data_IF_625256891119
#
_entry.id   IF_625256891119
#
_cell.length_a   1.000
_cell.length_b   1.000
_cell.length_c   1.000
_cell.angle_alpha   90.00
_cell.angle_beta   90.00
_cell.angle_gamma   90.00
#
_symmetry.space_group_name_H-M   'P 1'
#
loop_
_entity.id
_entity.type
_entity.pdbx_description
1 polymer ?
#
# COMPACT_ATOMS: atom_id res chain seq x y z
N UNK A 1 -20.19 -0.81 12.36
CA UNK A 1 -18.85 -1.02 11.64
C UNK A 1 -19.15 -0.99 9.91
N UNK A 2 -17.83 -0.77 9.01
CA UNK A 2 -18.36 -0.87 7.89
C UNK A 2 -17.44 -1.38 7.02
N UNK A 3 -17.95 -2.73 6.31
CA UNK A 3 -17.25 -3.80 5.50
C UNK A 3 -16.92 -3.24 3.98
N UNK A 4 -17.92 -2.07 3.55
CA UNK A 4 -17.25 -1.16 2.25
C UNK A 4 -17.01 0.55 2.32
N UNK A 5 -16.32 0.91 2.40
CA UNK A 5 -16.00 2.08 2.57
C UNK A 5 -14.98 2.62 1.58
N UNK A 6 -15.19 4.42 1.35
CA UNK A 6 -14.25 4.52 0.10
C UNK A 6 -13.32 6.26 0.76
N UNK A 7 -11.92 5.80 0.74
CA UNK A 7 -11.19 7.21 0.70
C UNK A 7 -11.64 7.90 -1.12
N UNK A 8 -10.68 9.17 -1.18
CA UNK A 8 -10.22 9.61 -2.21
C UNK A 8 -9.36 9.01 -3.23
N UNK A 9 -8.92 7.96 -2.78
CA UNK A 9 -7.85 6.76 -3.22
C UNK A 9 -9.15 6.15 -4.25
N UNK A 10 -10.15 6.13 -3.79
CA UNK A 10 -10.89 5.73 -4.82
C UNK A 10 -11.01 7.33 -5.87
N UNK A 11 -9.71 6.90 -6.90
CA UNK A 11 -9.70 7.93 -7.58
C UNK A 11 -11.10 8.70 -8.57
N UNK A 12 -11.34 9.83 -8.31
CA UNK A 12 -12.38 10.62 -8.92
C UNK A 12 -13.81 9.84 -8.44
N UNK A 13 -14.11 9.48 -7.30
CA UNK A 13 -15.32 8.77 -6.85
C UNK A 13 -15.28 9.37 -5.52
N UNK A 14 -14.35 9.07 -4.68
CA UNK A 14 -14.37 8.98 -2.91
C UNK A 14 -13.73 10.36 -2.73
N UNK A 15 -14.17 11.11 -1.20
CA UNK A 15 -14.34 12.28 -1.14
C UNK A 15 -13.40 12.32 0.23
N UNK A 16 -13.31 11.26 1.21
CA UNK A 16 -12.38 11.63 2.63
C UNK A 16 -11.05 11.24 2.48
N UNK A 17 -10.59 11.65 2.92
CA UNK A 17 -9.12 11.29 3.33
C UNK A 17 -8.51 10.26 3.83
N UNK A 18 -7.96 9.74 4.13
CA UNK A 18 -7.49 8.65 4.96
C UNK A 18 -7.19 9.09 6.19
N UNK A 19 -6.89 10.20 6.68
CA UNK A 19 -7.27 11.04 7.73
C UNK A 19 -8.51 11.37 8.49
N UNK A 20 -9.40 11.68 7.29
CA UNK A 20 -10.42 11.87 7.67
C UNK A 20 -11.43 10.64 8.02
N UNK A 21 -11.00 9.55 7.22
CA UNK A 21 -11.59 7.83 7.42
C UNK A 21 -10.97 7.73 8.60
N UNK A 22 -9.95 7.74 9.22
CA UNK A 22 -9.84 7.85 10.67
C UNK A 22 -10.33 8.60 11.64
N UNK A 23 -10.69 9.58 11.36
CA UNK A 23 -10.82 10.44 12.55
C UNK A 23 -12.50 9.87 12.45
N UNK A 24 -13.55 9.47 11.23
CA UNK A 24 -14.38 9.31 11.32
C UNK A 24 -14.89 7.51 12.20
N UNK A 25 -13.71 7.34 12.11
CA UNK A 25 -13.54 5.37 12.41
C UNK A 25 -13.36 5.34 13.90
N UNK A 26 -12.58 6.33 14.42
CA UNK A 26 -11.62 6.69 15.95
C UNK A 26 -13.22 7.37 16.75
N UNK A 27 -14.14 7.92 15.84
CA UNK A 27 -15.53 8.88 16.62
C UNK A 27 -16.39 7.65 16.44
N UNK A 28 -16.49 6.25 16.12
CA UNK A 28 -17.40 5.32 16.19
C UNK A 28 -16.65 4.03 17.37
N UNK A 29 -17.99 3.68 18.01
CA UNK A 29 -17.50 2.44 19.04
C UNK A 29 -16.62 0.73 18.30
N UNK A 30 -16.59 1.39 17.31
CA UNK A 30 -16.67 -0.26 16.55
C UNK A 30 -14.89 -0.83 16.63
N UNK A 31 -14.18 -1.84 16.81
CA UNK A 31 -13.17 -2.46 16.96
C UNK A 31 -12.57 -2.31 15.69
N UNK A 32 -13.40 -2.46 14.35
CA UNK A 32 -12.97 -2.85 13.29
C UNK A 32 -13.49 -1.97 12.26
N UNK A 33 -12.98 -1.39 11.27
CA UNK A 33 -13.87 -0.76 10.07
C UNK A 33 -12.87 -1.17 8.82
N UNK A 34 -13.59 -1.45 7.45
CA UNK A 34 -12.50 -1.66 6.51
C UNK A 34 -12.69 -0.73 5.49
N UNK A 35 -11.41 -0.55 4.70
CA UNK A 35 -11.17 0.65 3.78
C UNK A 35 -11.01 -0.66 2.46
N UNK A 36 -11.80 -0.09 1.42
CA UNK A 36 -12.15 -0.73 0.01
C UNK A 36 -12.01 0.12 -1.03
N UNK A 37 -11.23 0.66 -1.29
CA UNK A 37 -11.12 2.11 -2.59
C UNK A 37 -11.66 0.95 -3.70
N UNK A 38 -11.99 1.82 -4.51
CA UNK A 38 -12.17 0.97 -5.85
C UNK A 38 -11.27 1.14 -7.21
N UNK A 39 -11.23 -0.19 -6.61
CA UNK A 39 -10.11 -0.94 -8.18
C UNK A 39 -8.76 -0.52 -7.51
N UNK A 40 -7.96 -0.26 -6.19
CA UNK A 40 -7.09 0.20 -5.79
C UNK A 40 -6.58 -0.48 -4.77
N UNK A 41 -5.62 -0.08 -4.36
CA UNK A 41 -5.35 -0.53 -2.64
C UNK A 41 -4.24 0.39 -2.15
N UNK A 42 -4.20 1.49 -2.76
CA UNK A 42 -3.08 2.70 -2.29
C UNK A 42 -3.59 3.24 -0.90
N UNK A 43 -4.61 3.47 -0.32
CA UNK A 43 -5.10 3.71 1.11
C UNK A 43 -4.41 2.93 2.17
N UNK A 44 -4.06 1.51 1.78
CA UNK A 44 -4.92 0.05 2.41
C UNK A 44 -3.31 0.80 3.49
N UNK A 45 -1.76 1.13 2.67
CA UNK A 45 -0.91 0.80 3.57
C UNK A 45 -0.83 2.20 4.26
N UNK A 46 -1.21 3.08 3.99
CA UNK A 46 -1.29 4.50 5.37
C UNK A 46 -2.42 4.16 5.80
N UNK A 47 -3.70 3.22 5.91
CA UNK A 47 -4.25 3.11 7.00
C UNK A 47 -3.62 2.49 8.15
N UNK A 48 -3.06 1.26 7.27
CA UNK A 48 -2.77 0.44 8.59
C UNK A 48 -1.25 1.25 9.23
N UNK A 49 -0.38 1.47 8.74
CA UNK A 49 0.51 2.50 9.15
C UNK A 49 -0.12 3.53 10.55
N UNK A 50 -1.09 4.24 10.15
CA UNK A 50 -1.65 5.24 10.79
C UNK A 50 -2.26 4.64 12.27
N UNK A 51 -2.67 3.42 12.14
CA UNK A 51 -3.39 2.57 13.29
C UNK A 51 -2.40 1.78 13.51
N UNK A 52 -0.67 1.90 13.44
CA UNK A 52 0.07 0.74 13.63
C UNK A 52 -0.19 0.61 15.20
N UNK A 53 0.01 1.93 15.89
CA UNK A 53 0.03 2.04 17.53
C UNK A 53 -1.03 1.78 17.79
N UNK A 54 -2.25 1.92 17.57
CA UNK A 54 -3.61 2.17 18.18
C UNK A 54 -4.79 0.85 18.78
N UNK A 55 -4.66 1.53 20.16
CA UNK A 55 -4.95 0.12 20.97
C UNK A 55 -5.79 -0.69 21.00
N UNK A 56 -7.36 -0.33 20.18
CA UNK A 56 -8.18 -0.75 20.03
C UNK A 56 -9.11 -0.39 18.81
N UNK A 57 -8.19 0.10 17.57
CA UNK A 57 -8.95 -0.40 16.57
C UNK A 57 -8.16 -0.85 15.08
N UNK A 58 -8.15 -1.51 14.65
CA UNK A 58 -7.50 -1.98 13.51
C UNK A 58 -8.39 -2.13 12.08
N UNK A 59 -7.59 -1.71 10.98
CA UNK A 59 -8.14 -1.54 9.56
C UNK A 59 -8.29 -2.99 9.28
N UNK A 60 -9.53 -3.15 8.61
CA UNK A 60 -9.23 -4.30 7.40
C UNK A 60 -9.54 -3.49 6.28
N UNK A 61 -8.57 -4.24 5.39
CA UNK A 61 -8.34 -3.64 3.85
C UNK A 61 -8.68 -4.88 2.77
N UNK A 62 -8.87 -4.18 1.86
CA UNK A 62 -9.84 -4.86 0.99
C UNK A 62 -9.94 -3.66 -0.23
N UNK A 63 -10.68 -4.52 -1.20
CA UNK A 63 -10.87 -3.78 -2.86
C UNK A 63 -12.55 -3.57 -3.00
N UNK A 64 -13.17 -2.44 -3.26
CA UNK A 64 -14.65 -2.51 -4.23
C UNK A 64 -14.15 -2.91 -5.65
N UNK A 65 -14.39 -4.10 -6.28
CA UNK A 65 -13.91 -4.22 -7.61
C UNK A 65 -14.95 -3.92 -8.26
N UNK A 66 -14.95 -3.10 -9.63
CA UNK A 66 -16.07 -2.46 -10.50
C UNK A 66 -15.76 -2.36 -11.85
N UNK A 67 -16.65 -2.52 -12.49
CA UNK A 67 -16.37 -2.05 -14.00
C UNK A 67 -16.90 -0.83 -13.87
N UNK A 68 -16.13 0.60 -14.48
CA UNK A 68 -16.65 2.17 -14.14
C UNK A 68 -17.02 1.75 -12.60
N UNK A 69 -18.60 2.44 -12.83
CA UNK A 69 -18.98 2.57 -11.39
C UNK A 69 -19.87 1.51 -11.33
N UNK A 70 -20.18 0.31 -12.04
CA UNK A 70 -20.82 -0.65 -11.69
C UNK A 70 -20.28 -1.38 -10.95
N UNK A 71 -21.12 -1.91 -9.53
CA UNK A 71 -19.86 -2.72 -8.94
C UNK A 71 -20.11 -4.04 -9.05
N UNK A 72 -19.21 -5.02 -9.11
CA UNK A 72 -19.14 -6.66 -9.29
C UNK A 72 -18.73 -7.31 -8.12
N UNK A 73 -18.16 -7.43 -6.56
CA UNK A 73 -17.66 -7.78 -5.80
C UNK A 73 -17.27 -6.45 -4.76
N UNK A 74 -16.86 -7.12 -3.31
CA UNK A 74 -15.85 -6.37 -2.53
C UNK A 74 -14.94 -7.65 -2.01
N UNK A 75 -13.88 -7.53 -1.94
CA UNK A 75 -12.89 -8.04 -1.21
C UNK A 75 -12.47 -7.86 -0.29
N UNK A 76 -12.06 -8.29 1.03
CA UNK A 76 -11.64 -8.32 2.20
C UNK A 76 -10.75 -9.04 2.67
N UNK A 77 -9.01 -8.80 2.87
CA UNK A 77 -7.87 -9.94 3.07
C UNK A 77 -8.23 -10.33 4.68
N UNK A 78 -7.94 -12.10 4.52
CA UNK A 78 -8.15 -12.50 5.95
C UNK A 78 -6.80 -12.02 6.36
N UNK A 79 -5.48 -11.93 5.73
CA UNK A 79 -3.71 -12.12 6.48
C UNK A 79 -3.48 -11.53 4.86
N UNK A 80 -2.20 -11.26 5.34
CA UNK A 80 -0.97 -10.82 4.16
C UNK A 80 -1.08 -11.80 2.72
N UNK A 81 -1.93 -12.98 2.65
CA UNK A 81 -1.59 -14.00 1.89
C UNK A 81 -3.18 -13.09 1.16
N UNK A 82 -4.03 -13.35 1.46
CA UNK A 82 -5.46 -12.72 1.19
C UNK A 82 -4.98 -11.60 0.61
N UNK A 83 -3.90 -10.50 1.06
CA UNK A 83 -3.84 -8.94 0.58
C UNK A 83 -3.09 -9.57 -0.87
N UNK A 84 -2.17 -10.23 -0.59
CA UNK A 84 -1.63 -10.79 -1.94
C UNK A 84 -2.44 -10.93 -3.06
N UNK A 85 -3.03 -12.31 -2.73
CA UNK A 85 -4.40 -12.68 -3.97
C UNK A 85 -5.04 -11.31 -4.27
N UNK A 86 -5.61 -10.21 -3.57
CA UNK A 86 -6.59 -9.28 -4.10
C UNK A 86 -5.22 -8.42 -5.20
N UNK A 87 -4.26 -8.15 -4.42
CA UNK A 87 -3.27 -7.50 -5.41
C UNK A 87 -3.17 -8.39 -6.70
N UNK A 88 -2.33 -9.35 -7.14
CA UNK A 88 -2.27 -10.11 -7.69
C UNK A 88 -4.08 -10.36 -8.85
N UNK A 89 -4.88 -10.67 -8.80
CA UNK A 89 -6.24 -10.16 -8.70
C UNK A 89 -6.13 -8.86 -9.56
N UNK A 90 -5.96 -7.93 -9.33
CA UNK A 90 -6.12 -6.24 -9.61
C UNK A 90 -5.18 -5.75 -10.60
N UNK A 91 -3.98 -6.64 -10.27
CA UNK A 91 -2.98 -6.21 -11.52
C UNK A 91 -2.80 -6.90 -12.46
N UNK A 92 -3.11 -8.15 -12.71
CA UNK A 92 -3.82 -8.86 -13.85
C UNK A 92 -4.81 -7.75 -14.45
N UNK A 93 -5.69 -7.33 -14.26
CA UNK A 93 -6.93 -7.10 -14.83
C UNK A 93 -6.38 -5.64 -15.24
N UNK A 94 -6.06 -4.43 -14.71
CA UNK A 94 -5.62 -3.50 -14.57
C UNK A 94 -4.32 -3.28 -15.86
N UNK A 95 -3.65 -4.27 -16.00
CA UNK A 95 -2.74 -4.28 -16.31
C UNK A 95 -3.13 -4.83 -17.98
N UNK A 96 -4.18 -5.57 -18.18
CA UNK A 96 -4.52 -6.08 -19.15
C UNK A 96 -5.50 -5.62 -19.83
N UNK A 97 -6.26 -4.60 -19.08
CA UNK A 97 -7.32 -3.70 -19.03
C UNK A 97 -8.73 -4.50 -19.54
N UNK A 98 -8.50 -5.81 -18.50
CA UNK A 98 -10.03 -6.42 -18.18
C UNK A 98 -10.83 -5.95 -17.08
N UNK A 99 -12.38 -6.72 -18.21
CA UNK A 99 -13.02 -6.06 -16.95
C UNK A 99 -13.41 -7.24 -16.13
N UNK A 100 -13.53 -6.81 -14.57
CA UNK A 100 -14.02 -7.73 -13.63
C UNK A 100 -15.12 -9.12 -14.45
N UNK A 101 -15.39 -10.22 -13.90
CA UNK A 101 -16.75 -10.90 -13.91
C UNK A 101 -17.48 -10.66 -12.71
N UNK A 102 -18.50 -11.18 -13.12
CA UNK A 102 -20.02 -11.19 -12.00
C UNK A 102 -19.50 -11.98 -10.53
N UNK A 103 -18.86 -12.89 -11.32
CA UNK A 103 -18.13 -13.60 -9.96
C UNK A 103 -17.19 -13.55 -9.78
N UNK A 104 -16.07 -13.44 -8.22
CA UNK A 104 -15.11 -13.49 -8.22
C UNK A 104 -14.17 -14.58 -8.19
N UNK A 105 -12.99 -14.86 -8.73
CA UNK A 105 -12.32 -16.28 -9.16
C UNK A 105 -11.97 -17.10 -7.35
N UNK A 106 -12.77 -17.64 -7.17
CA UNK A 106 -12.95 -17.86 -5.68
C UNK A 106 -11.88 -18.90 -5.57
N UNK A 107 -10.94 -19.77 -6.08
CA UNK A 107 -10.00 -20.60 -6.05
C UNK A 107 -8.30 -19.79 -6.06
N UNK A 108 -8.64 -18.19 -6.36
CA UNK A 108 -7.72 -17.37 -6.45
C UNK A 108 -7.44 -16.41 -5.01
N UNK A 109 -9.07 -16.22 -4.82
CA UNK A 109 -9.00 -15.19 -4.10
C UNK A 109 -9.33 -16.05 -2.78
N UNK A 110 -9.02 -17.34 -2.39
CA UNK A 110 -9.44 -18.04 -1.23
C UNK A 110 -8.84 -17.68 0.36
N UNK A 111 -8.16 -16.62 0.47
CA UNK A 111 -7.64 -16.07 1.58
C UNK A 111 -8.88 -14.33 1.99
N UNK A 112 -9.76 -14.90 1.17
CA UNK A 112 -10.09 -13.73 1.23
C UNK A 112 -11.76 -13.33 1.84
N UNK A 113 -12.59 -12.60 2.04
CA UNK A 113 -13.73 -12.88 2.05
C UNK A 113 -14.52 -12.00 1.37
N UNK A 114 -15.06 -13.06 0.12
CA UNK A 114 -16.39 -12.42 -0.90
C UNK A 114 -17.14 -12.00 -0.69
N UNK A 115 -17.58 -10.52 -0.75
CA UNK A 115 -18.89 -9.99 -1.08
C UNK A 115 -19.85 -9.57 -2.03
N UNK A 116 -20.56 -10.00 -2.48
CA UNK A 116 -21.38 -9.78 -3.50
C UNK A 116 -22.73 -8.35 -3.61
N UNK A 117 -23.06 -7.68 -4.12
CA UNK A 117 -24.01 -7.07 -4.59
C UNK A 117 -25.60 -8.05 -4.46
N UNK A 118 -26.42 -7.67 -3.98
CA UNK A 118 -27.54 -8.44 -3.70
C UNK A 118 -28.58 -8.82 -4.60
N UNK A 119 -28.13 -8.56 -5.45
CA UNK A 119 -28.87 -8.98 -7.27
C UNK A 119 -27.70 -9.73 -8.09
N UNK A 120 -26.79 -8.97 -8.06
CA UNK A 120 -25.51 -9.58 -8.59
C UNK A 120 -25.50 -11.15 -9.02
N UNK A 121 -26.13 -12.02 -8.03
CA UNK A 121 -25.74 -13.53 -8.54
C UNK A 121 -26.87 -14.59 -8.74
N UNK A 122 -27.40 -15.21 -9.31
CA UNK A 122 -28.47 -16.50 -9.35
C UNK A 122 -28.80 -16.87 -8.45
N UNK A 123 -30.76 -16.80 -8.08
CA UNK A 123 -30.94 -17.61 -6.90
C UNK A 123 -30.44 -18.95 -6.26
N UNK A 124 -30.42 -19.47 -7.21
CA UNK A 124 -29.57 -21.05 -7.40
C UNK A 124 -28.15 -21.37 -7.14
N UNK A 125 -27.31 -19.77 -7.47
CA UNK A 125 -26.01 -20.06 -7.28
C UNK A 125 -25.03 -20.39 -5.91
N UNK A 126 -24.64 -21.75 -6.24
CA UNK A 126 -23.53 -21.94 -4.85
C UNK A 126 -22.30 -21.32 -4.54
N UNK A 127 -22.66 -20.84 -2.88
CA UNK A 127 -21.55 -19.91 -2.53
C UNK A 127 -20.78 -20.81 -1.99
N UNK A 128 -19.26 -20.91 -1.69
CA UNK A 128 -18.27 -21.23 -1.38
C UNK A 128 -18.05 -20.69 -0.05
N UNK A 129 -17.16 -21.33 1.05
CA UNK A 129 -17.13 -20.76 2.61
C UNK A 129 -16.77 -19.27 2.92
N UNK A 130 -15.91 -19.10 1.45
CA UNK A 130 -15.68 -17.80 1.79
C UNK A 130 -16.02 -16.83 1.07
N UNK A 131 -17.52 -16.93 0.51
CA UNK A 131 -18.29 -16.22 -0.31
C UNK A 131 -19.89 -15.71 0.75
N UNK A 132 -20.24 -14.37 0.39
CA UNK A 132 -21.41 -13.62 1.20
C UNK A 132 -21.76 -12.59 0.18
N UNK A 133 -23.52 -12.24 0.61
CA UNK A 133 -23.93 -11.74 0.06
C UNK A 133 -24.14 -10.10 0.79
N UNK A 134 -23.89 -9.27 0.24
CA UNK A 134 -24.12 -7.68 0.53
C UNK A 134 -25.80 -6.90 0.59
N UNK A 135 -25.77 -6.71 1.68
CA UNK A 135 -27.49 -6.14 1.60
C UNK A 135 -26.79 -5.04 1.89
N UNK A 136 -27.56 -3.82 0.98
CA UNK A 136 -27.11 -2.19 0.73
C UNK A 136 -28.55 -1.46 1.66
N UNK A 137 -28.49 -0.38 2.44
CA UNK A 137 -29.32 0.37 2.84
C UNK A 137 -30.80 0.23 1.99
N UNK A 138 -31.10 0.70 0.76
CA UNK A 138 -31.95 1.09 -0.14
C UNK A 138 -32.37 -0.34 -0.30
N UNK A 139 -31.76 -1.93 -0.12
CA UNK A 139 -32.82 -3.08 -0.63
C UNK A 139 -33.22 -3.50 0.65
N UNK A 140 -32.97 -3.13 1.66
CA UNK A 140 -33.81 -3.16 3.12
C UNK A 140 -35.09 -3.87 2.97
N UNK A 141 -35.87 -2.79 2.34
CA UNK A 141 -37.51 -2.80 1.59
C UNK A 141 -37.95 -4.00 1.39
N UNK A 142 -37.12 -4.40 0.37
CA UNK A 142 -37.20 -5.15 -0.51
C UNK A 142 -36.72 -7.18 -0.38
N UNK A 143 -35.98 -6.87 1.00
CA UNK A 143 -35.24 -7.87 1.10
C UNK A 143 -35.71 -9.08 1.17
N UNK A 144 -37.14 -9.75 1.81
CA UNK A 144 -37.90 -10.63 1.74
C UNK A 144 -38.64 -10.56 0.53
N UNK A 145 -38.17 -10.21 0.07
CA UNK A 145 -38.50 -10.55 -1.47
C UNK A 145 -37.31 -11.17 -2.42
N UNK A 146 -36.29 -10.84 -2.31
CA UNK A 146 -34.91 -11.03 -2.42
C UNK A 146 -34.96 -13.05 -2.19
N UNK A 147 -34.57 -13.78 -3.71
CA UNK A 147 -34.44 -15.08 -3.48
C UNK A 147 -33.17 -15.49 -2.52
N UNK A 148 -32.58 -14.38 -2.26
CA UNK A 148 -31.52 -14.73 -1.12
C UNK A 148 -31.75 -14.79 0.46
N UNK A 149 -32.92 -14.46 0.90
CA UNK A 149 -33.52 -14.40 1.99
C UNK A 149 -33.73 -15.78 3.02
N UNK A 150 -32.86 -17.16 2.15
CA UNK A 150 -33.63 -17.97 2.99
C UNK A 150 -32.26 -18.51 3.21
N UNK A 151 -31.22 -17.60 2.70
CA UNK A 151 -29.66 -18.09 3.13
C UNK A 151 -28.95 -17.01 4.41
N UNK A 152 -29.69 -16.77 5.15
CA UNK A 152 -29.69 -15.34 6.35
C UNK A 152 -27.91 -15.93 6.61
N UNK A 153 -27.14 -16.70 6.72
CA UNK A 153 -25.95 -17.17 7.21
C UNK A 153 -24.98 -16.83 6.20
N UNK A 154 -25.46 -16.45 5.22
CA UNK A 154 -24.55 -15.81 3.85
C UNK A 154 -24.90 -14.27 3.58
N UNK A 155 -26.04 -13.82 3.91
CA UNK A 155 -26.31 -12.11 4.31
C UNK A 155 -25.66 -11.65 5.10
N UNK A 156 -24.93 -10.08 4.87
CA UNK A 156 -24.30 -9.36 6.36
C UNK A 156 -25.31 -7.86 5.40
N UNK A 157 -24.72 -6.81 6.11
CA UNK A 157 -24.91 -5.62 5.99
C UNK A 157 -23.76 -4.96 5.24
N UNK A 158 -23.76 -4.37 3.91
CA UNK A 158 -22.81 -3.88 3.28
C UNK A 158 -23.29 -2.79 2.62
N UNK A 159 -23.74 -1.46 3.71
CA UNK A 159 -24.18 0.10 3.39
C UNK A 159 -22.76 0.44 2.74
N UNK A 160 -22.58 0.93 1.48
CA UNK A 160 -21.47 1.48 0.88
C UNK A 160 -21.27 2.88 1.62
N UNK A 161 -20.05 3.45 1.73
CA UNK A 161 -19.89 4.48 2.52
C UNK A 161 -18.70 5.08 1.57
N UNK A 162 -19.33 6.64 1.30
CA UNK A 162 -18.43 7.32 -0.12
C UNK A 162 -18.21 8.77 0.67
N UNK A 163 -19.17 9.16 1.24
CA UNK A 163 -19.32 10.76 1.66
C UNK A 163 -19.89 10.82 3.07
N UNK A 164 -19.79 11.92 3.86
CA UNK A 164 -20.52 12.28 4.66
C UNK A 164 -21.83 12.48 4.70
N UNK A 165 -22.33 13.44 3.60
CA UNK A 165 -23.42 14.07 3.65
C UNK A 165 -23.30 15.06 2.14
N UNK A 166 -24.66 15.96 2.11
CA UNK A 166 -24.87 16.38 0.79
C UNK A 166 -23.54 16.83 0.04
N UNK A 167 -22.81 17.80 0.90
CA UNK A 167 -21.43 18.82 0.37
C UNK A 167 -20.75 17.70 -0.05
N UNK A 168 -20.12 17.14 0.46
CA UNK A 168 -19.06 15.62 -0.27
C UNK A 168 -20.11 14.94 -1.53
N UNK A 169 -21.42 14.39 -1.07
CA UNK A 169 -22.42 14.29 -2.54
C UNK A 169 -22.34 14.90 -3.81
N UNK A 170 -21.85 16.34 -3.44
CA UNK A 170 -22.04 17.22 -4.40
C UNK A 170 -20.03 17.65 -4.89
N UNK A 171 -19.48 17.12 -3.98
CA UNK A 171 -17.97 17.04 -4.48
C UNK A 171 -17.58 15.39 -5.47
N UNK A 172 -18.37 14.77 -4.32
CA UNK A 172 -18.41 13.58 -5.26
C UNK A 172 -19.29 13.93 -6.74
N UNK A 173 -19.88 14.19 -7.24
CA UNK A 173 -20.64 14.76 -8.56
C UNK A 173 -20.20 14.98 -9.25
N UNK A 174 -18.84 16.25 -9.29
CA UNK A 174 -18.14 17.27 -9.54
C UNK A 174 -16.90 16.34 -10.23
N UNK A 175 -16.74 15.13 -9.35
CA UNK A 175 -15.39 14.02 -9.61
C UNK A 175 -16.11 13.55 -10.68
N UNK A 176 -17.45 12.88 -10.68
CA UNK A 176 -17.86 11.95 -11.73
C UNK A 176 -17.65 12.57 -13.05
N UNK A 177 -18.49 13.90 -12.97
CA UNK A 177 -18.68 15.16 -13.98
C UNK A 177 -17.15 15.21 -15.17
N UNK A 178 -16.32 14.92 -14.03
CA UNK A 178 -14.25 15.47 -14.85
C UNK A 178 -14.04 13.86 -15.29
N UNK A 179 -14.59 12.74 -15.12
CA UNK A 179 -14.45 11.48 -14.81
C UNK A 179 -15.16 11.17 -16.32
N UNK A 180 -16.59 11.29 -16.27
CA UNK A 180 -17.08 11.09 -17.91
C UNK A 180 -16.70 12.68 -18.66
N UNK A 181 -15.92 12.98 -18.74
CA UNK A 181 -16.12 14.51 -19.15
C UNK A 181 -17.39 15.48 -19.71
N UNK A 182 -18.46 15.22 -19.06
CA UNK A 182 -19.48 16.04 -18.91
C UNK A 182 -19.59 17.08 -18.45
N UNK A 183 -20.70 18.14 -18.48
CA UNK A 183 -21.27 19.37 -17.49
C UNK A 183 -21.89 18.54 -16.14
N UNK A 184 -21.88 19.13 -15.08
CA UNK A 184 -22.44 18.30 -13.53
C UNK A 184 -24.07 18.44 -14.11
N UNK A 185 -24.75 19.06 -14.85
CA UNK A 185 -26.19 19.11 -15.24
C UNK A 185 -26.59 18.15 -16.28
N UNK A 186 -25.73 17.34 -17.48
CA UNK A 186 -25.86 16.49 -17.95
C UNK A 186 -25.20 15.07 -17.43
N UNK A 187 -24.69 14.85 -15.79
CA UNK A 187 -24.24 14.14 -15.79
C UNK A 187 -25.67 13.15 -15.21
N UNK A 188 -25.77 11.90 -15.83
CA UNK A 188 -26.60 10.97 -15.41
C UNK A 188 -26.71 10.30 -14.30
N UNK A 189 -27.74 9.88 -13.98
CA UNK A 189 -27.87 9.19 -11.82
C UNK A 189 -27.78 8.13 -12.10
N UNK A 190 -27.23 7.32 -12.88
CA UNK A 190 -26.28 6.03 -13.09
C UNK A 190 -24.81 5.85 -12.66
N UNK A 191 -24.55 6.76 -13.31
CA UNK A 191 -23.12 7.96 -12.81
C UNK A 191 -22.59 8.22 -12.01
N UNK A 192 -23.59 8.25 -10.89
CA UNK A 192 -22.99 8.92 -9.56
C UNK A 192 -23.47 8.06 -8.40
N UNK A 193 -22.62 7.81 -7.10
CA UNK A 193 -23.40 7.32 -6.11
C UNK A 193 -25.01 7.54 -5.79
N UNK A 194 -25.16 6.12 -4.84
CA UNK A 194 -26.61 6.99 -4.37
C UNK A 194 -26.02 7.73 -3.16
N UNK A 195 -27.60 8.88 -3.46
CA UNK A 195 -27.46 9.67 -1.92
C UNK A 195 -27.22 8.92 -0.28
N UNK A 196 -27.59 7.59 -0.06
CA UNK A 196 -27.64 7.28 0.78
C UNK A 196 -25.67 6.08 0.91
N UNK A 197 -25.23 6.60 0.04
CA UNK A 197 -23.87 5.94 -0.06
C UNK A 197 -23.01 6.73 0.57
N UNK A 198 -23.50 6.82 2.40
CA UNK A 198 -23.36 7.60 3.60
C UNK A 198 -22.68 6.64 4.58
N UNK A 199 -21.47 7.74 4.87
CA UNK A 199 -20.55 7.25 6.28
C UNK A 199 -21.61 7.21 7.10
N UNK A 200 -22.50 6.31 7.89
CA UNK A 200 -23.76 6.32 8.86
C UNK A 200 -22.61 6.14 10.34
N UNK A 201 -23.13 6.48 11.36
CA UNK A 201 -22.86 6.12 12.09
C UNK A 201 -23.11 4.73 13.02
N UNK A 202 -22.79 4.29 14.15
CA UNK A 202 -23.19 3.37 14.82
C UNK A 202 -25.04 3.45 15.09
N UNK A 203 -25.23 4.54 15.37
CA UNK A 203 -26.60 4.83 15.99
C UNK A 203 -27.57 4.62 14.51
N UNK A 204 -27.28 5.60 13.70
CA UNK A 204 -27.88 5.07 11.96
C UNK A 204 -28.09 3.49 11.70
N UNK A 205 -26.61 2.98 11.62
CA UNK A 205 -26.73 1.82 11.32
C UNK A 205 -27.87 0.94 11.75
N UNK A 206 -27.77 1.02 13.48
CA UNK A 206 -28.97 0.38 14.13
C UNK A 206 -30.13 0.38 13.64
N UNK A 207 -30.27 1.99 13.94
CA UNK A 207 -31.64 2.49 13.07
C UNK A 207 -32.22 1.71 12.06
N UNK A 208 -31.06 1.63 10.52
CA UNK A 208 -31.37 1.11 9.72
C UNK A 208 -31.59 -0.07 9.80
N UNK A 209 -31.19 -0.95 10.34
CA UNK A 209 -31.02 -2.33 10.41
C UNK A 209 -31.76 -2.74 11.17
N UNK A 210 -32.37 -2.06 12.10
CA UNK A 210 -33.29 -2.43 13.12
C UNK A 210 -33.96 -3.96 13.11
N UNK A 211 -34.76 -4.09 12.00
CA UNK A 211 -35.17 -5.54 11.75
C UNK A 211 -34.59 -6.64 11.65
N UNK A 212 -33.70 -6.00 10.78
CA UNK A 212 -32.58 -7.41 10.44
C UNK A 212 -31.77 -7.35 11.08
N UNK A 213 -31.31 -7.00 12.59
CA UNK A 213 -29.69 -6.77 13.22
C UNK A 213 -28.69 -7.48 13.17
N UNK A 214 -29.30 -8.90 12.73
CA UNK A 214 -28.33 -10.17 12.30
C UNK A 214 -27.60 -9.86 11.43
N UNK A 215 -27.76 -8.97 10.30
CA UNK A 215 -26.89 -8.99 9.21
C UNK A 215 -25.30 -7.84 10.42
N UNK A 216 -25.84 -6.97 10.68
CA UNK A 216 -24.77 -6.32 11.43
C UNK A 216 -24.11 -6.66 11.80
N UNK A 217 -24.68 -7.89 12.76
CA UNK A 217 -23.73 -9.05 13.91
C UNK A 217 -22.90 -9.62 12.91
N UNK A 218 -23.14 -10.44 11.39
CA UNK A 218 -22.78 -10.89 10.41
C UNK A 218 -20.97 -10.13 10.09
N UNK A 219 -21.98 -8.99 9.55
CA UNK A 219 -20.68 -7.84 8.83
C UNK A 219 -19.72 -7.55 10.11
N UNK A 220 -19.71 -7.73 11.37
CA UNK A 220 -18.87 -7.71 12.24
C UNK A 220 -18.09 -8.91 12.42
N UNK A 221 -18.74 -10.05 12.34
CA UNK A 221 -17.89 -11.14 12.31
C UNK A 221 -17.06 -11.66 11.27
N UNK A 222 -16.85 -10.93 10.13
CA UNK A 222 -16.53 -11.08 8.81
C UNK A 222 -15.19 -10.35 8.87
N UNK A 223 -15.41 -8.68 9.35
CA UNK A 223 -14.11 -7.85 9.76
C UNK A 223 -13.69 -8.22 10.81
N UNK A 224 -13.96 -8.81 11.86
CA UNK A 224 -12.84 -9.48 13.15
C UNK A 224 -12.28 -11.09 12.36
N UNK A 225 -12.56 -11.42 11.41
CA UNK A 225 -11.75 -12.67 10.96
C UNK A 225 -10.66 -11.85 10.28
N UNK A 226 -10.67 -11.01 9.72
CA UNK A 226 -9.60 -10.27 9.09
C UNK A 226 -8.61 -9.95 9.84
N UNK A 227 -7.22 -10.08 9.68
CA UNK A 227 -6.47 -9.53 10.65
C UNK A 227 -4.92 -9.47 9.68
N UNK A 228 -4.92 -8.07 9.76
CA UNK A 228 -3.36 -7.89 8.68
C UNK A 228 -2.40 -6.53 9.31
N UNK A 229 -1.59 -6.78 9.74
CA UNK A 229 -0.74 -6.39 10.96
C UNK A 229 0.53 -6.11 10.20
N UNK A 230 0.76 -4.51 10.00
CA UNK A 230 2.00 -4.35 9.76
C UNK A 230 3.04 -4.90 10.74
N UNK A 231 4.45 -5.46 10.44
CA UNK A 231 5.40 -6.35 11.25
C UNK A 231 6.68 -4.63 11.90
N UNK A 232 6.66 -5.07 13.14
CA UNK A 232 7.37 -4.11 13.75
C UNK A 232 9.04 -3.47 13.41
N UNK A 233 9.36 -4.66 12.72
CA UNK A 233 10.30 -5.01 11.96
C UNK A 233 10.46 -5.54 11.18
N UNK A 234 10.16 -4.43 9.33
CA UNK A 234 10.45 -4.70 8.36
C UNK A 234 12.06 -4.36 7.59
N UNK A 235 13.08 -5.02 7.79
CA UNK A 235 14.23 -5.12 6.84
C UNK A 235 13.78 -5.71 5.66
N UNK A 236 13.36 -5.32 4.42
CA UNK A 236 13.37 -5.79 3.27
C UNK A 236 14.41 -6.05 2.13
N UNK A 237 15.73 -5.13 2.83
CA UNK A 237 17.05 -4.94 2.34
C UNK A 237 17.15 -6.28 2.36
N UNK A 238 18.08 -6.39 1.36
CA UNK A 238 19.00 -7.37 0.94
C UNK A 238 20.24 -7.43 1.94
N UNK A 239 20.20 -8.71 2.94
CA UNK A 239 21.34 -8.51 4.43
C UNK A 239 22.66 -8.89 3.91
N UNK A 240 22.49 -9.47 2.69
CA UNK A 240 24.10 -10.27 1.85
C UNK A 240 23.76 -9.53 0.10
N UNK A 241 25.24 -9.42 -0.30
CA UNK A 241 25.25 -9.07 -1.96
C UNK A 241 25.76 -10.50 -2.28
N UNK A 242 26.92 -11.39 -1.74
CA UNK A 242 27.22 -12.45 -2.31
C UNK A 242 26.76 -13.93 -1.22
N UNK A 243 25.59 -13.62 -0.66
CA UNK A 243 25.12 -14.45 -0.02
C UNK A 243 25.73 -14.73 1.36
N UNK A 244 26.82 -14.12 2.23
CA UNK A 244 27.52 -14.09 3.20
C UNK A 244 28.27 -12.85 3.76
N UNK A 245 27.55 -12.69 5.01
CA UNK A 245 28.15 -10.92 5.38
C UNK A 245 29.70 -11.42 5.71
N UNK A 246 30.50 -12.21 5.86
CA UNK A 246 31.74 -12.35 5.76
C UNK A 246 32.56 -12.23 4.23
N UNK A 247 32.09 -12.82 3.43
CA UNK A 247 32.31 -12.63 1.54
C UNK A 247 32.50 -10.99 1.49
N UNK A 248 30.61 -10.74 1.81
CA UNK A 248 30.76 -9.04 1.63
C UNK A 248 31.89 -8.42 2.54
N UNK A 249 31.76 -7.87 3.95
CA UNK A 249 32.70 -7.05 3.96
C UNK A 249 34.27 -7.23 4.01
N UNK A 250 34.61 -8.68 3.41
CA UNK A 250 35.67 -8.80 2.92
C UNK A 250 36.11 -7.98 1.72
N UNK A 251 34.87 -8.05 0.97
CA UNK A 251 34.71 -7.54 -0.40
C UNK A 251 34.77 -6.17 -0.45
N UNK A 252 33.84 -5.57 0.59
CA UNK A 252 33.52 -4.14 0.83
C UNK A 252 35.30 -3.24 1.42
N UNK A 253 35.82 -4.21 2.53
CA UNK A 253 37.24 -3.61 2.41
C UNK A 253 38.10 -3.47 1.52
N UNK A 254 38.03 -5.06 0.47
CA UNK A 254 39.09 -4.32 -0.89
C UNK A 254 38.62 -3.53 -1.80
N UNK A 255 37.42 -3.69 -2.11
CA UNK A 255 36.97 -2.38 -3.20
C UNK A 255 37.42 -0.92 -2.59
N UNK A 256 37.24 -0.60 -1.16
CA UNK A 256 37.45 0.61 -0.48
C UNK A 256 39.56 0.90 -0.84
N UNK A 257 39.61 0.02 -0.25
CA UNK A 257 41.36 -0.12 -0.14
C UNK A 257 41.63 0.03 -1.81
N UNK A 258 41.11 -0.46 -2.86
CA UNK A 258 41.57 -0.64 -4.50
C UNK A 258 41.33 0.47 -5.09
N UNK A 259 39.99 1.63 -4.32
CA UNK A 259 39.78 2.84 -4.63
C UNK A 259 40.92 3.77 -4.21
N UNK A 260 41.60 3.68 -3.07
CA UNK A 260 42.24 4.70 -2.65
C UNK A 260 43.51 5.22 -3.71
N UNK A 261 44.41 4.54 -4.60
CA UNK A 261 44.96 5.55 -5.14
C UNK A 261 44.56 6.18 -5.99
N UNK A 262 42.62 6.26 -6.42
CA UNK A 262 42.46 6.91 -7.85
C UNK A 262 42.20 8.10 -7.03
N UNK A 263 41.51 8.19 -6.03
CA UNK A 263 41.20 9.36 -4.78
C UNK A 263 42.58 10.12 -4.64
N UNK A 264 43.06 9.21 -3.64
CA UNK A 264 44.31 9.87 -3.07
C UNK A 264 45.56 9.37 -3.65
N UNK A 265 45.92 9.86 -4.26
CA UNK A 265 47.29 10.16 -4.46
C UNK A 265 48.27 10.26 -3.47
N UNK A 266 48.48 10.60 -2.50
CA UNK A 266 49.17 10.87 -1.29
C UNK A 266 47.87 10.56 -0.17
N UNK A 267 48.27 9.13 1.03
CA UNK A 267 47.23 9.27 1.62
C UNK A 267 47.98 9.69 3.06
N UNK A 268 46.97 10.47 3.65
CA UNK A 268 47.39 11.11 4.96
C UNK A 268 46.29 10.02 6.41
N UNK A 269 47.14 10.49 7.33
CA UNK A 269 46.66 9.49 8.79
C UNK A 269 45.22 9.66 8.76
N UNK A 270 44.73 10.91 8.28
CA UNK A 270 43.12 11.10 8.49
C UNK A 270 42.17 10.54 7.69
N UNK A 271 42.78 10.33 6.45
CA UNK A 271 42.45 9.47 5.41
C UNK A 271 42.00 8.28 5.89
N UNK A 272 42.87 7.80 6.66
CA UNK A 272 42.85 6.17 7.10
C UNK A 272 42.55 5.43 8.12
N UNK A 273 42.44 6.92 9.14
CA UNK A 273 41.77 6.71 9.93
C UNK A 273 39.87 6.73 9.99
N UNK A 274 39.52 7.36 9.19
CA UNK A 274 38.01 7.85 8.54
C UNK A 274 37.77 6.83 7.93
N UNK A 275 38.62 5.90 7.07
CA UNK A 275 37.89 4.36 6.21
C UNK A 275 38.01 3.76 7.38
N UNK A 276 38.67 3.24 7.89
CA UNK A 276 38.31 2.23 9.42
C UNK A 276 37.33 2.51 9.95
N UNK A 277 36.99 3.61 10.65
CA UNK A 277 36.17 3.98 11.52
C UNK A 277 34.70 3.38 10.61
N UNK A 278 34.75 4.47 8.83
CA UNK A 278 33.07 4.05 8.44
C UNK A 278 33.12 2.67 8.19
N UNK A 279 33.85 1.87 7.88
CA UNK A 279 34.25 0.20 7.44
C UNK A 279 33.11 -0.50 8.62
N UNK A 280 34.03 -0.14 9.97
CA UNK A 280 33.51 -0.31 11.31
C UNK A 280 32.10 -0.66 11.95
N UNK A 281 31.41 0.39 11.23
CA UNK A 281 30.45 0.97 11.45
C UNK A 281 29.25 0.62 10.89
N UNK A 282 30.07 0.72 9.17
CA UNK A 282 29.24 -0.09 8.44
C UNK A 282 28.39 -1.62 8.64
N UNK A 283 29.80 -2.48 9.15
CA UNK A 283 29.82 -3.50 9.50
C UNK A 283 28.86 -3.99 10.65
N UNK A 284 28.87 -2.20 11.80
CA UNK A 284 28.12 -3.07 13.43
C UNK A 284 26.94 -2.88 12.81
N UNK A 285 26.35 -1.70 11.75
CA UNK A 285 25.31 -1.47 11.63
C UNK A 285 24.21 -2.28 10.23
N UNK A 286 25.33 -3.60 9.92
CA UNK A 286 24.87 -4.97 8.95
C UNK A 286 24.50 -4.08 7.36
N UNK A 287 25.44 -2.66 7.45
CA UNK A 287 25.17 -1.44 6.18
C UNK A 287 25.88 -2.34 4.82
N UNK A 288 26.42 -3.06 5.08
CA UNK A 288 27.32 -4.20 3.96
C UNK A 288 26.99 -4.25 2.49
N UNK A 289 26.03 -5.06 2.93
CA UNK A 289 25.02 -5.07 1.06
C UNK A 289 25.05 -4.21 0.90
N UNK A 290 23.81 -3.11 0.91
CA UNK A 290 23.40 -1.63 1.05
C UNK A 290 25.01 -1.31 0.17
N UNK A 291 26.09 -0.93 0.87
CA UNK A 291 27.29 -0.28 -0.05
C UNK A 291 27.39 -1.23 -1.78
N UNK A 292 27.62 -2.35 -1.35
CA UNK A 292 27.80 -3.22 -2.47
C UNK A 292 26.97 -3.09 -3.50
N UNK A 293 25.78 -3.22 -3.16
CA UNK A 293 24.37 -3.08 -4.25
C UNK A 293 24.06 -1.80 -5.08
N UNK A 294 24.94 -0.99 -4.16
CA UNK A 294 24.89 0.38 -4.65
C UNK A 294 25.99 0.72 -5.68
N UNK A 295 27.05 0.41 -4.99
CA UNK A 295 28.52 0.04 -5.87
C UNK A 295 28.94 -1.00 -7.15
N UNK A 296 27.64 -1.71 -7.20
CA UNK A 296 27.45 -3.08 -8.31
C UNK A 296 26.82 -2.07 -9.85
N UNK A 297 25.26 -1.39 -9.07
CA UNK A 297 24.63 -0.60 -10.45
C UNK A 297 25.83 0.71 -10.41
N UNK A 298 26.74 1.39 -9.86
CA UNK A 298 27.09 2.44 -10.42
C UNK A 298 28.70 1.57 -11.21
N UNK A 299 29.11 1.00 -10.78
CA UNK A 299 30.41 -0.03 -11.82
C UNK A 299 29.16 -0.24 -13.12
N UNK A 300 28.22 -0.87 -13.34
CA UNK A 300 27.64 -1.53 -13.92
C UNK A 300 27.46 -0.23 -15.16
N UNK A 301 27.47 1.20 -14.47
CA UNK A 301 26.56 2.10 -15.22
C UNK A 301 27.93 2.90 -16.15
N UNK A 302 29.25 2.81 -15.26
CA UNK A 302 30.32 3.11 -15.44
C UNK A 302 31.08 2.21 -16.99
N UNK A 303 30.87 0.92 -16.63
CA UNK A 303 31.12 -0.04 -17.87
C UNK A 303 30.63 0.30 -18.97
N UNK A 304 29.06 1.00 -19.18
CA UNK A 304 28.19 1.12 -19.81
C UNK A 304 28.74 2.50 -20.64
N UNK A 305 29.60 3.12 -19.96
CA UNK A 305 30.03 4.57 -20.54
C UNK A 305 28.53 5.74 -20.11
N UNK A 306 27.70 5.10 -19.22
CA UNK A 306 26.70 5.71 -18.21
C UNK A 306 27.25 7.11 -16.81
N UNK A 307 26.45 8.45 -17.20
CA UNK A 307 26.66 9.01 -15.94
C UNK A 307 25.46 9.19 -15.36
N UNK A 308 26.15 9.12 -14.32
CA UNK A 308 25.41 9.07 -12.86
C UNK A 308 26.10 10.28 -11.82
N UNK A 309 25.00 10.58 -11.04
CA UNK A 309 25.31 11.04 -10.03
C UNK A 309 24.95 10.62 -8.52
N UNK A 310 25.74 10.96 -7.54
CA UNK A 310 25.24 10.20 -5.77
C UNK A 310 25.02 11.51 -5.52
N UNK A 311 23.69 11.57 -5.05
CA UNK A 311 23.45 12.43 -3.99
C UNK A 311 23.01 12.49 -2.09
N UNK A 312 22.46 13.45 -1.47
CA UNK A 312 21.73 13.41 -0.23
C UNK A 312 22.94 13.41 0.44
N UNK A 313 23.06 12.67 2.19
CA UNK A 313 23.64 12.71 2.76
C UNK A 313 25.00 11.24 2.59
N UNK A 314 24.71 10.85 1.58
CA UNK A 314 25.78 9.88 0.63
C UNK A 314 27.28 10.07 0.45
N UNK A 315 26.93 11.15 0.07
CA UNK A 315 28.53 12.68 0.34
C UNK A 315 29.23 12.89 1.17
N UNK A 316 28.89 12.46 2.41
CA UNK A 316 29.67 12.20 3.42
C UNK A 316 30.30 11.01 3.96
N UNK A 317 30.28 9.93 3.38
CA UNK A 317 30.84 8.69 3.44
C UNK A 317 32.39 8.45 2.33
N UNK A 318 33.39 8.44 2.73
CA UNK A 318 34.50 8.33 2.24
C UNK A 318 35.13 6.83 1.70
N UNK A 319 34.17 6.00 2.20
CA UNK A 319 33.99 4.66 1.53
C UNK A 319 33.14 4.41 0.07
N UNK A 320 31.35 5.28 0.43
CA UNK A 320 31.20 5.58 -0.95
C UNK A 320 32.03 6.49 -2.10
N UNK A 321 32.95 7.41 -1.54
CA UNK A 321 33.79 8.12 -2.33
C UNK A 321 34.93 7.44 -3.10
N UNK A 322 35.41 6.58 -2.60
CA UNK A 322 36.22 5.19 -2.85
C UNK A 322 35.62 4.19 -3.61
N UNK A 323 34.34 4.02 -3.40
CA UNK A 323 33.71 2.79 -4.32
C UNK A 323 33.13 3.82 -5.51
N UNK A 324 33.51 4.81 -5.56
CA UNK A 324 32.85 6.02 -6.49
C UNK A 324 31.17 6.17 -6.80
N UNK A 325 30.77 6.10 -5.77
CA UNK A 325 29.04 6.14 -5.78
C UNK A 325 28.81 7.67 -5.26
N UNK A 326 29.97 8.62 -4.55
CA UNK A 326 29.50 9.65 -4.92
C UNK A 326 31.21 10.21 -5.22
N UNK A 327 31.10 11.60 -6.27
CA UNK A 327 32.19 12.38 -6.48
C UNK A 327 32.96 13.32 -5.41
N UNK A 328 32.45 13.42 -4.41
CA UNK A 328 32.37 14.40 -3.10
C UNK A 328 33.11 13.45 -1.91
N UNK A 329 34.49 14.43 -2.09
CA UNK A 329 35.64 14.61 -0.94
C UNK A 329 35.14 14.89 -0.05
N UNK A 330 34.69 14.00 1.18
CA UNK A 330 34.01 14.21 3.09
C UNK A 330 35.40 15.08 3.70
N UNK A 331 36.54 14.47 3.41
CA UNK A 331 37.34 14.90 4.00
C UNK A 331 37.89 16.58 3.76
N UNK A 332 37.87 16.73 2.59
CA UNK A 332 38.20 17.70 1.96
C UNK A 332 37.20 19.09 2.38
N UNK A 333 36.22 18.58 2.50
CA UNK A 333 34.68 19.59 2.59
C UNK A 333 33.97 19.33 3.96
N UNK A 334 35.41 18.52 5.16
CA UNK A 334 34.73 18.50 6.51
C UNK A 334 33.75 17.89 6.67
N UNK A 335 32.90 16.89 6.16
CA UNK A 335 31.72 16.35 5.89
C UNK A 335 31.52 15.54 6.92
N UNK A 336 30.29 15.50 7.83
CA UNK A 336 30.38 14.06 8.57
C UNK A 336 29.71 13.03 8.37
N UNK A 337 30.34 12.03 8.76
CA UNK A 337 29.68 10.74 8.63
C UNK A 337 28.74 10.68 9.39
N UNK A 338 28.58 10.81 10.46
CA UNK A 338 27.36 10.36 11.33
C UNK A 338 26.07 11.09 11.13
N UNK A 339 26.05 12.18 10.15
CA UNK A 339 25.21 12.74 9.59
C UNK A 339 24.28 11.43 8.31
N UNK A 340 25.32 11.03 8.00
CA UNK A 340 25.03 9.52 7.14
C UNK A 340 24.07 8.47 8.02
N UNK A 341 25.78 7.65 8.26
CA UNK A 341 25.20 6.76 9.45
C UNK A 341 25.31 7.08 10.65
N UNK A 342 24.17 7.46 11.78
CA UNK A 342 24.26 7.45 12.79
C UNK A 342 23.57 6.10 13.73
N UNK A 343 24.83 5.62 15.30
CA UNK A 343 24.48 4.48 15.26
C UNK A 343 22.90 4.39 15.96
N UNK A 344 21.96 5.57 16.33
CA UNK A 344 20.84 5.82 16.72
C UNK A 344 19.69 6.00 15.57
N UNK A 345 20.15 5.45 14.50
CA UNK A 345 19.50 5.51 13.24
C UNK A 345 18.93 4.04 12.78
N UNK A 346 17.83 3.66 12.74
CA UNK A 346 17.17 2.73 12.84
C UNK A 346 16.81 2.00 10.78
N UNK A 347 16.59 3.34 10.30
CA UNK A 347 16.36 3.05 8.88
C UNK A 347 18.05 3.14 7.89
N UNK A 348 18.43 2.65 7.13
CA UNK A 348 19.98 2.85 6.35
C UNK A 348 19.53 3.91 5.79
N UNK A 349 20.65 4.60 5.28
CA UNK A 349 20.69 6.39 4.35
C UNK A 349 20.81 5.93 3.13
N UNK A 350 20.07 6.95 2.87
CA UNK A 350 19.79 6.80 0.76
C UNK A 350 21.02 7.52 0.16
N UNK A 351 21.35 6.82 -0.47
CA UNK A 351 22.65 7.42 -1.66
C UNK A 351 21.92 8.45 -2.91
N UNK A 352 20.98 8.64 -2.90
CA UNK A 352 20.01 9.08 -4.00
C UNK A 352 21.03 8.65 -5.20
N UNK A 353 21.14 7.73 -5.81
CA UNK A 353 21.76 7.91 -7.16
C UNK A 353 20.55 8.25 -8.54
N UNK A 354 20.98 9.55 -9.21
CA UNK A 354 20.51 10.33 -10.58
C UNK A 354 21.02 9.31 -11.68
N UNK A 355 19.96 8.78 -12.79
CA UNK A 355 20.55 8.90 -13.39
C UNK A 355 20.23 9.52 -14.96
N UNK A 356 20.44 9.77 -16.07
CA UNK A 356 19.74 10.44 -17.13
C UNK A 356 18.79 9.81 -17.87
N UNK A 357 17.82 10.17 -17.95
CA UNK A 357 16.48 9.64 -18.30
C UNK A 357 16.65 8.59 -19.65
N UNK A 358 17.52 8.91 -20.47
CA UNK A 358 17.92 8.21 -21.77
C UNK A 358 18.45 6.73 -21.11
N UNK A 359 19.03 6.30 -20.01
CA UNK A 359 19.77 5.22 -19.53
C UNK A 359 19.05 4.75 -18.09
N UNK A 360 18.61 5.38 -17.82
CA UNK A 360 17.43 4.58 -16.83
C UNK A 360 16.79 3.44 -16.81
N UNK A 361 16.42 2.93 -18.34
CA UNK A 361 15.73 2.14 -18.44
C UNK A 361 16.78 0.71 -18.33
N UNK A 362 17.53 0.93 -18.83
CA UNK A 362 18.48 -0.06 -18.62
C UNK A 362 19.61 -0.37 -17.34
N UNK A 363 19.44 0.72 -16.65
CA UNK A 363 19.79 0.38 -15.28
C UNK A 363 18.56 -0.08 -14.61
N UNK A 364 17.26 0.00 -15.06
CA UNK A 364 16.14 -0.79 -14.02
C UNK A 364 15.96 -1.63 -14.30
N UNK A 365 16.92 -2.19 -15.42
CA UNK A 365 16.43 -3.97 -15.89
C UNK A 365 17.69 -4.74 -15.52
N UNK A 366 18.85 -3.96 -15.10
CA UNK A 366 19.88 -4.50 -14.26
C UNK A 366 19.70 -4.91 -13.04
#
# INVERSE_FOLDING_TARGET
MLVNSHSYYSLRYGVLSPKEWLAFFESQPWPTMAITDINNTSACMTVLYLLRNHAKKRAVIGVDFRNAITPCYVALAKNWEGFRQINDHLSEHLHRKQRFSSRAPVAALKDTWIIYPLESLPADASLASNELIGVGVDQLRFLHLSPHVHRQHKLIAMPTATFRGKRDHNAHRLLRAIDENTLLSKLSKDKQAKEDDRYLSNDELKSTYVEVPYLLRQSQQVLEDCTVLLPDEASLNLQTYTGSKQKDLRLLKKLAYDGIPYRYPTVDFKVKERIEKELELIAKKNFVSYFLINWDIVNYAQKRGYFYVGRGSGANSIIAYLLKITDVDPIELDLYFERFINLYRTSPPDFDLDFPWRDRDDITQY
#
